data_IF_894599141020
#
_entry.id   IF_894599141020
#
_cell.length_a   1.000
_cell.length_b   1.000
_cell.length_c   1.000
_cell.angle_alpha   90.00
_cell.angle_beta   90.00
_cell.angle_gamma   90.00
#
_symmetry.space_group_name_H-M   'P 1'
#
loop_
_entity.id
_entity.type
_entity.pdbx_description
1 polymer ?
#
# COMPACT_ATOMS: atom_id res chain seq x y z
N UNK A 1 -17.95 -19.69 -16.82
CA UNK A 1 -16.93 -20.42 -17.40
C UNK A 1 -15.67 -19.02 -17.77
N UNK A 2 -15.66 -18.39 -18.25
CA UNK A 2 -14.37 -17.62 -18.74
C UNK A 2 -13.18 -17.14 -18.16
N UNK A 3 -13.15 -16.24 -16.83
CA UNK A 3 -12.11 -15.85 -16.28
C UNK A 3 -10.53 -16.98 -15.85
N UNK A 4 -11.01 -18.21 -15.87
CA UNK A 4 -9.93 -19.29 -15.48
C UNK A 4 -9.10 -19.39 -16.83
N UNK A 5 -9.81 -19.58 -17.87
CA UNK A 5 -9.23 -19.19 -19.42
C UNK A 5 -8.10 -17.75 -19.59
N UNK A 6 -9.00 -16.89 -19.30
CA UNK A 6 -8.63 -15.70 -19.66
C UNK A 6 -7.65 -15.00 -18.81
N UNK A 7 -7.34 -15.83 -17.52
CA UNK A 7 -6.59 -14.89 -16.42
C UNK A 7 -5.03 -16.13 -17.04
N UNK A 8 -5.27 -17.22 -17.43
CA UNK A 8 -4.08 -18.31 -17.97
C UNK A 8 -3.70 -17.14 -19.60
N UNK A 9 -4.86 -16.97 -20.03
CA UNK A 9 -4.39 -16.26 -21.44
C UNK A 9 -3.49 -14.86 -21.00
N UNK A 10 -4.21 -14.41 -19.99
CA UNK A 10 -3.10 -13.27 -19.61
C UNK A 10 -1.89 -13.35 -19.07
N UNK A 11 -1.65 -14.22 -18.45
CA UNK A 11 -0.37 -14.94 -18.25
C UNK A 11 0.27 -14.91 -19.31
N UNK A 12 0.06 -16.08 -20.50
CA UNK A 12 0.82 -16.74 -21.50
C UNK A 12 1.10 -15.28 -22.23
N UNK A 13 -0.10 -13.86 -22.41
CA UNK A 13 0.18 -12.77 -23.03
C UNK A 13 1.25 -11.84 -22.62
N UNK A 14 1.55 -11.72 -20.79
CA UNK A 14 1.70 -10.74 -20.34
C UNK A 14 3.57 -10.52 -20.29
N UNK A 15 4.23 -11.57 -21.45
CA UNK A 15 5.22 -11.61 -21.62
C UNK A 15 6.23 -12.07 -19.96
N UNK A 16 5.70 -12.42 -19.34
CA UNK A 16 6.16 -12.57 -17.77
C UNK A 16 7.58 -14.02 -17.52
N UNK A 17 8.53 -13.69 -17.20
CA UNK A 17 9.63 -15.07 -16.89
C UNK A 17 8.80 -15.94 -16.64
N UNK A 18 9.51 -16.95 -16.77
CA UNK A 18 8.78 -18.37 -16.37
C UNK A 18 8.90 -18.69 -14.82
N UNK A 19 9.48 -18.00 -14.23
CA UNK A 19 9.70 -17.93 -12.54
C UNK A 19 8.53 -17.25 -11.89
N UNK A 20 7.50 -16.04 -12.86
CA UNK A 20 6.65 -15.67 -12.00
C UNK A 20 5.32 -16.32 -12.69
N UNK A 21 5.30 -16.94 -13.67
CA UNK A 21 4.28 -18.01 -14.06
C UNK A 21 4.01 -19.13 -13.30
N UNK A 22 5.26 -19.61 -12.90
CA UNK A 22 5.58 -20.76 -11.81
C UNK A 22 4.79 -20.07 -10.26
N UNK A 23 5.27 -19.03 -9.90
CA UNK A 23 4.92 -18.43 -8.55
C UNK A 23 3.09 -18.32 -8.83
N UNK A 24 2.82 -17.88 -9.75
CA UNK A 24 1.31 -17.47 -9.75
C UNK A 24 0.43 -18.57 -9.18
N UNK A 25 -0.95 -17.55 -8.61
CA UNK A 25 -1.94 -18.27 -8.26
C UNK A 25 -2.12 -19.37 -9.25
N UNK A 26 -2.31 -20.82 -8.98
CA UNK A 26 -2.74 -21.76 -9.75
C UNK A 26 -4.33 -21.64 -9.01
N UNK A 27 -4.79 -21.00 -10.36
CA UNK A 27 -6.26 -20.57 -10.21
C UNK A 27 -7.04 -22.52 -10.82
N UNK A 28 -6.72 -23.30 -11.43
CA UNK A 28 -7.61 -24.35 -11.53
C UNK A 28 -7.13 -25.19 -10.86
N UNK A 29 -6.32 -25.20 -10.11
CA UNK A 29 -6.06 -26.51 -8.89
C UNK A 29 -6.78 -26.15 -7.75
N UNK A 30 -6.77 -24.76 -7.49
CA UNK A 30 -7.24 -24.02 -6.52
C UNK A 30 -8.83 -24.64 -6.80
N UNK A 31 -9.85 -24.17 -7.65
CA UNK A 31 -10.49 -25.01 -8.53
C UNK A 31 -11.22 -26.34 -8.23
N UNK A 32 -10.36 -27.00 -8.44
CA UNK A 32 -10.19 -28.82 -8.39
C UNK A 32 -10.65 -28.82 -6.53
N UNK A 33 -9.88 -28.08 -5.91
CA UNK A 33 -10.24 -28.16 -4.72
C UNK A 33 -11.57 -27.59 -4.37
N UNK A 34 -11.78 -26.95 -4.54
CA UNK A 34 -13.00 -26.37 -4.18
C UNK A 34 -14.20 -27.67 -4.22
N UNK A 35 -14.17 -27.84 -5.34
CA UNK A 35 -15.29 -28.87 -6.01
C UNK A 35 -14.83 -30.34 -5.04
N UNK A 36 -13.62 -30.34 -4.36
CA UNK A 36 -13.37 -31.57 -3.47
C UNK A 36 -14.38 -31.00 -2.18
N UNK A 37 -14.01 -29.87 -1.42
CA UNK A 37 -14.58 -29.78 -0.70
C UNK A 37 -16.43 -29.64 -0.68
N UNK A 38 -16.74 -29.16 -1.35
CA UNK A 38 -18.09 -29.56 -1.78
C UNK A 38 -18.44 -30.88 -2.10
N UNK A 39 -18.00 -31.26 -2.19
CA UNK A 39 -18.28 -33.08 -2.12
C UNK A 39 -18.12 -33.88 -0.91
N UNK A 40 -17.08 -33.14 -0.34
CA UNK A 40 -17.17 -33.82 1.08
C UNK A 40 -18.03 -32.95 1.98
N UNK A 41 -18.49 -31.38 1.87
CA UNK A 41 -19.29 -31.03 2.64
C UNK A 41 -21.26 -32.05 2.61
N UNK A 42 -21.16 -32.06 0.99
CA UNK A 42 -22.07 -32.57 0.42
C UNK A 42 -22.10 -34.34 1.26
N UNK A 43 -21.44 -34.92 1.33
CA UNK A 43 -20.94 -36.12 1.77
C UNK A 43 -21.39 -36.20 2.99
N UNK A 44 -21.39 -35.51 3.73
CA UNK A 44 -22.07 -34.91 5.67
C UNK A 44 -22.74 -34.69 5.53
N UNK A 45 -23.97 -34.50 4.25
CA UNK A 45 -24.97 -33.45 4.34
C UNK A 45 -25.28 -32.27 4.81
N UNK A 46 -23.74 -31.51 4.39
CA UNK A 46 -23.64 -29.83 4.74
C UNK A 46 -23.90 -29.49 3.19
N UNK A 47 -25.13 -29.32 2.60
CA UNK A 47 -25.25 -28.48 1.10
C UNK A 47 -24.96 -27.33 1.53
N UNK A 48 -25.37 -26.58 0.16
CA UNK A 48 -24.67 -25.14 0.39
C UNK A 48 -26.11 -24.88 1.04
N UNK A 49 -27.71 -24.80 0.90
CA UNK A 49 -28.78 -24.25 1.36
C UNK A 49 -29.31 -24.82 2.46
N UNK A 50 -28.05 -26.06 2.89
CA UNK A 50 -28.26 -26.41 4.45
C UNK A 50 -27.71 -25.51 5.07
N UNK A 51 -26.34 -25.21 5.05
CA UNK A 51 -25.29 -24.40 5.29
C UNK A 51 -25.66 -22.73 5.44
N UNK A 52 -26.42 -22.19 4.46
CA UNK A 52 -26.73 -21.12 4.17
C UNK A 52 -27.92 -20.70 5.03
N UNK A 53 -29.13 -21.56 5.63
CA UNK A 53 -30.17 -21.91 6.29
C UNK A 53 -29.58 -21.66 8.08
N UNK A 54 -28.47 -22.58 8.01
CA UNK A 54 -27.32 -22.67 9.68
C UNK A 54 -27.01 -20.89 9.55
N UNK A 55 -26.63 -20.74 8.76
CA UNK A 55 -25.94 -18.83 9.00
C UNK A 55 -26.95 -18.12 9.46
N UNK A 56 -28.27 -18.24 8.24
CA UNK A 56 -29.24 -17.54 8.53
C UNK A 56 -29.79 -17.32 10.24
N UNK A 57 -29.88 -18.33 10.93
CA UNK A 57 -29.86 -18.35 12.38
C UNK A 57 -29.21 -18.13 13.00
N UNK A 58 -28.00 -17.88 13.23
CA UNK A 58 -26.58 -17.32 13.54
C UNK A 58 -26.51 -16.01 13.50
N UNK A 59 -27.18 -15.32 12.40
CA UNK A 59 -27.20 -13.86 12.45
C UNK A 59 -28.27 -13.21 12.50
N UNK A 60 -29.71 -13.99 13.33
CA UNK A 60 -31.15 -13.29 13.42
C UNK A 60 -31.36 -13.51 14.90
N UNK A 61 -30.18 -14.11 15.99
CA UNK A 61 -30.32 -13.30 17.58
C UNK A 61 -31.70 -14.42 17.85
N UNK A 62 -33.28 -14.63 16.98
CA UNK A 62 -34.11 -15.29 17.82
C UNK A 62 -34.14 -16.46 17.98
N UNK A 63 -33.71 -16.71 19.58
CA UNK A 63 -33.89 -18.20 20.14
C UNK A 63 -32.78 -18.57 21.19
N UNK A 64 -31.70 -18.04 21.19
CA UNK A 64 -30.66 -18.94 21.76
C UNK A 64 -30.33 -18.70 23.31
N UNK A 65 -30.75 -18.87 24.55
CA UNK A 65 -30.37 -18.71 25.62
C UNK A 65 -28.96 -18.90 26.01
N UNK A 66 -28.20 -19.38 25.22
CA UNK A 66 -26.56 -19.56 25.11
C UNK A 66 -25.54 -18.60 24.84
N UNK A 67 -26.09 -17.68 23.89
CA UNK A 67 -25.41 -16.73 23.40
C UNK A 67 -23.86 -16.97 21.98
N UNK A 68 -23.78 -18.36 21.97
CA UNK A 68 -23.11 -18.81 20.92
C UNK A 68 -23.34 -19.43 19.46
N UNK A 69 -23.22 -18.80 18.54
CA UNK A 69 -23.63 -18.92 17.19
C UNK A 69 -23.28 -20.52 16.93
N UNK A 70 -24.58 -21.19 16.74
CA UNK A 70 -24.57 -22.88 16.22
C UNK A 70 -23.40 -23.42 15.40
N UNK A 71 -23.36 -22.82 14.46
CA UNK A 71 -21.78 -23.26 13.42
C UNK A 71 -21.21 -21.95 13.16
N UNK A 72 -19.81 -22.25 13.48
CA UNK A 72 -18.69 -21.80 13.35
C UNK A 72 -17.64 -22.30 12.52
N UNK A 73 -16.67 -21.19 12.17
CA UNK A 73 -15.98 -21.66 10.79
C UNK A 73 -14.38 -21.07 11.10
N UNK A 74 -13.40 -21.32 12.58
CA UNK A 74 -12.43 -20.36 12.04
C UNK A 74 -11.22 -21.02 11.15
N UNK A 75 -10.64 -20.29 10.96
CA UNK A 75 -9.27 -20.44 10.53
C UNK A 75 -8.29 -20.11 12.19
N UNK A 76 -8.24 -21.41 12.64
CA UNK A 76 -6.66 -21.20 13.85
C UNK A 76 -5.59 -20.69 13.25
N UNK A 77 -4.69 -20.20 13.55
CA UNK A 77 -4.00 -19.84 13.33
C UNK A 77 -3.10 -18.97 13.48
N UNK A 78 -1.68 -19.50 14.49
CA UNK A 78 -0.61 -18.28 14.17
C UNK A 78 0.24 -18.67 13.07
N UNK A 79 1.65 -18.02 12.75
CA UNK A 79 1.74 -18.04 11.50
C UNK A 79 2.86 -19.01 10.96
N UNK A 80 2.33 -20.34 12.00
CA UNK A 80 2.99 -21.35 11.36
C UNK A 80 1.81 -22.78 11.29
N UNK A 81 0.82 -22.40 11.57
CA UNK A 81 -0.10 -23.69 11.19
C UNK A 81 -1.37 -23.15 10.44
N UNK A 82 -2.29 -23.43 10.35
CA UNK A 82 -3.59 -23.06 9.13
C UNK A 82 -4.77 -24.53 9.76
N UNK A 83 -5.17 -24.18 10.40
CA UNK A 83 -6.12 -25.30 10.36
C UNK A 83 -7.63 -25.06 10.42
N UNK A 84 -8.27 -25.12 9.28
CA UNK A 84 -10.11 -25.07 9.47
C UNK A 84 -10.34 -25.97 10.37
N UNK A 85 -11.09 -25.39 11.20
CA UNK A 85 -12.28 -25.74 12.19
C UNK A 85 -13.92 -25.17 11.61
N UNK A 86 -14.76 -26.41 11.74
CA UNK A 86 -16.21 -25.96 11.33
C UNK A 86 -16.72 -26.40 12.73
N UNK A 87 -17.20 -25.94 13.58
CA UNK A 87 -17.36 -26.24 14.84
C UNK A 87 -19.23 -26.50 14.76
N UNK A 88 -19.94 -27.34 15.45
CA UNK A 88 -21.33 -27.53 15.66
C UNK A 88 -21.64 -27.81 17.15
N UNK A 89 -22.81 -26.87 17.82
CA UNK A 89 -22.90 -27.15 18.80
C UNK A 89 -23.96 -28.33 18.80
N UNK A 90 -23.83 -28.87 20.36
CA UNK A 90 -24.30 -30.70 20.09
C UNK A 90 -24.45 -30.74 21.95
N UNK A 91 -26.64 -31.43 21.84
CA UNK A 91 -26.66 -31.30 22.99
C UNK A 91 -26.43 -32.01 24.59
N UNK A 92 -25.95 -31.72 24.94
CA UNK A 92 -25.04 -33.01 26.29
C UNK A 92 -25.51 -34.05 26.80
N UNK A 93 -27.23 -33.82 26.53
CA UNK A 93 -27.81 -35.17 27.00
C UNK A 93 -27.62 -36.05 26.45
N UNK A 94 -27.86 -36.29 24.85
CA UNK A 94 -27.72 -37.07 23.93
C UNK A 94 -27.28 -36.89 22.65
N UNK A 95 -26.22 -36.21 22.41
CA UNK A 95 -25.12 -35.57 21.52
C UNK A 95 -25.72 -35.55 20.54
N UNK A 96 -27.14 -34.98 19.96
CA UNK A 96 -27.71 -34.42 18.99
C UNK A 96 -27.11 -33.02 18.64
N UNK A 97 -26.91 -32.84 17.51
CA UNK A 97 -26.58 -31.19 17.05
C UNK A 97 -28.23 -30.52 17.62
N UNK A 98 -28.01 -29.47 18.14
CA UNK A 98 -28.87 -28.67 18.55
C UNK A 98 -29.99 -27.74 17.65
N UNK A 99 -30.47 -28.56 16.83
CA UNK A 99 -31.66 -28.42 15.33
C UNK A 99 -32.37 -29.38 15.15
N UNK A 100 -33.83 -29.16 15.61
CA UNK A 100 -35.06 -30.12 15.10
C UNK A 100 -35.13 -30.55 13.60
N UNK A 101 -34.34 -29.66 12.58
CA UNK A 101 -34.48 -29.42 11.52
C UNK A 101 -33.87 -29.73 10.40
N UNK A 102 -32.90 -30.20 10.64
CA UNK A 102 -31.28 -31.03 10.21
C UNK A 102 -32.20 -32.00 9.27
N UNK A 103 -32.28 -32.57 8.41
CA UNK A 103 -32.69 -33.92 7.46
C UNK A 103 -32.03 -35.10 8.56
N UNK A 104 -32.93 -36.11 8.97
CA UNK A 104 -32.48 -36.96 9.36
C UNK A 104 -31.21 -37.74 8.61
N UNK A 105 -30.85 -37.48 7.51
CA UNK A 105 -29.90 -37.70 6.66
C UNK A 105 -28.39 -37.33 7.76
N UNK A 106 -28.39 -36.15 7.59
CA UNK A 106 -27.47 -34.98 7.85
C UNK A 106 -27.51 -35.20 9.37
N UNK A 107 -28.63 -35.44 10.17
CA UNK A 107 -28.68 -35.29 11.35
C UNK A 107 -28.09 -36.95 11.95
N UNK A 108 -28.52 -38.15 11.27
CA UNK A 108 -27.30 -39.17 11.12
C UNK A 108 -26.10 -38.87 11.01
N UNK A 109 -25.79 -38.36 9.92
CA UNK A 109 -23.93 -38.40 9.18
C UNK A 109 -23.41 -37.52 10.38
N UNK A 110 -23.90 -36.14 11.60
CA UNK A 110 -23.25 -35.65 12.32
C UNK A 110 -23.28 -36.42 13.51
N UNK A 111 -24.28 -36.85 13.94
CA UNK A 111 -24.22 -37.91 15.24
C UNK A 111 -23.54 -39.21 14.86
N UNK A 112 -23.10 -39.51 13.72
CA UNK A 112 -21.95 -40.68 13.36
C UNK A 112 -20.34 -40.11 13.46
N UNK A 113 -20.07 -38.76 13.35
CA UNK A 113 -19.01 -37.74 13.36
C UNK A 113 -19.03 -37.67 15.05
N UNK A 114 -19.92 -37.02 15.29
CA UNK A 114 -19.72 -36.98 16.86
C UNK A 114 -19.15 -38.56 18.14
N UNK A 115 -19.95 -39.29 17.01
CA UNK A 115 -20.06 -40.55 17.59
C UNK A 115 -18.40 -41.33 18.11
N UNK A 116 -17.58 -41.02 16.85
CA UNK A 116 -16.34 -41.14 15.63
C UNK A 116 -15.56 -40.54 16.94
N UNK A 117 -15.92 -38.87 16.90
CA UNK A 117 -14.63 -38.11 17.50
C UNK A 117 -14.56 -37.55 19.27
N UNK A 118 -15.60 -38.93 19.43
CA UNK A 118 -15.24 -38.70 21.47
C UNK A 118 -13.84 -38.20 21.58
N UNK A 119 -13.11 -38.56 21.22
CA UNK A 119 -11.26 -38.35 21.36
C UNK A 119 -11.11 -36.82 21.32
N UNK A 120 -12.01 -36.19 20.40
CA UNK A 120 -11.09 -34.66 20.58
C UNK A 120 -12.88 -33.52 21.08
N UNK A 121 -13.38 -34.15 22.14
CA UNK A 121 -14.00 -33.26 23.15
C UNK A 121 -13.38 -31.85 23.49
N UNK A 122 -13.76 -30.72 23.02
CA UNK A 122 -12.93 -29.94 24.57
C UNK A 122 -14.41 -28.80 25.15
N UNK A 123 -14.32 -29.24 26.27
CA UNK A 123 -14.96 -28.48 26.97
C UNK A 123 -15.10 -27.04 27.41
N UNK A 124 -15.41 -26.10 26.67
CA UNK A 124 -15.23 -24.86 26.14
C UNK A 124 -16.19 -24.15 27.61
N UNK A 125 -14.70 -23.47 28.64
CA UNK A 125 -15.69 -22.41 29.23
C UNK A 125 -15.53 -21.22 28.67
N UNK A 126 -16.73 -20.88 28.34
CA UNK A 126 -17.38 -19.42 28.11
C UNK A 126 -15.92 -18.81 27.35
N UNK A 127 -16.08 -18.26 25.46
CA UNK A 127 -15.18 -17.66 25.53
C UNK A 127 -15.64 -16.12 25.45
N UNK A 128 -14.60 -15.61 25.95
CA UNK A 128 -14.61 -14.22 26.21
C UNK A 128 -15.63 -13.28 25.42
N UNK A 129 -16.44 -12.58 25.56
CA UNK A 129 -16.95 -11.37 24.30
C UNK A 129 -16.42 -10.96 23.77
N UNK A 130 -16.08 -10.35 22.25
CA UNK A 130 -15.44 -9.26 21.38
C UNK A 130 -16.00 -8.08 22.24
N UNK A 131 -14.78 -7.92 22.43
CA UNK A 131 -14.32 -6.25 23.22
C UNK A 131 -14.44 -5.51 21.82
N UNK A 132 -15.47 -4.85 22.05
CA UNK A 132 -16.04 -3.73 20.76
C UNK A 132 -15.09 -2.52 21.42
N UNK A 133 -13.91 -2.21 21.18
CA UNK A 133 -13.46 -1.13 21.21
C UNK A 133 -13.81 -0.01 21.03
N UNK A 134 -14.43 0.91 22.39
CA UNK A 134 -14.50 2.02 22.31
C UNK A 134 -13.59 2.92 23.45
N UNK A 135 -12.74 3.26 22.92
CA UNK A 135 -11.89 4.22 23.62
C UNK A 135 -12.54 4.93 25.13
N UNK A 136 -12.49 4.94 26.09
CA UNK A 136 -12.64 6.01 26.89
C UNK A 136 -11.43 6.19 28.30
N UNK A 137 -11.19 6.43 28.22
CA UNK A 137 -10.10 7.66 29.20
C UNK A 137 -9.80 7.13 30.40
N UNK A 138 -8.36 7.18 31.29
CA UNK A 138 -7.79 6.66 31.85
C UNK A 138 -7.98 7.96 33.36
N UNK A 139 -8.25 7.58 34.42
CA UNK A 139 -7.68 8.49 35.89
C UNK A 139 -7.79 7.33 36.87
N UNK A 140 -7.16 7.15 38.25
CA UNK A 140 -6.65 6.67 38.92
C UNK A 140 -7.01 6.81 40.40
N UNK A 141 -7.30 6.38 41.19
CA UNK A 141 -7.39 6.22 42.79
C UNK A 141 -7.63 5.17 43.59
N UNK A 142 -6.19 4.17 43.75
CA UNK A 142 -5.91 4.30 45.37
C UNK A 142 -7.25 4.15 46.37
N UNK A 143 -7.45 2.93 47.49
CA UNK A 143 -7.00 2.95 48.37
C UNK A 143 -7.50 1.70 48.96
N UNK A 144 -6.52 1.05 50.03
CA UNK A 144 -6.18 -0.51 50.42
C UNK A 144 -7.43 -0.15 51.91
N UNK A 145 -7.68 -1.02 52.79
CA UNK A 145 -7.71 -1.13 54.07
C UNK A 145 -8.99 -2.22 54.57
N UNK A 146 -8.41 -3.29 55.50
CA UNK A 146 -9.11 -3.48 56.17
C UNK A 146 -10.41 -4.60 56.39
N UNK A 147 -9.84 -6.04 57.08
CA UNK A 147 -10.72 -6.58 57.92
C UNK A 147 -11.36 -6.51 59.30
N UNK A 148 -11.79 -7.19 60.89
CA UNK A 148 -13.01 -8.46 60.00
C UNK A 148 -13.56 -8.20 61.23
N UNK A 149 -14.46 -9.66 61.34
CA UNK A 149 -15.15 -10.12 62.62
C UNK A 149 -16.56 -9.94 62.91
N UNK A 150 -17.28 -10.45 63.00
CA UNK A 150 -19.14 -10.48 64.13
C UNK A 150 -19.93 -11.76 63.73
N UNK A 151 -19.67 -13.08 64.04
CA UNK A 151 -20.53 -13.48 64.20
C UNK A 151 -22.11 -14.86 63.84
N UNK A 152 -21.66 -16.15 64.14
CA UNK A 152 -22.37 -16.86 63.88
C UNK A 152 -24.14 -17.05 64.21
N UNK A 153 -25.48 -17.47 63.33
CA UNK A 153 -26.51 -18.27 63.95
C UNK A 153 -26.72 -19.34 63.17
N UNK A 154 -26.65 -20.44 63.30
CA UNK A 154 -27.00 -21.45 62.04
C UNK A 154 -28.79 -21.33 62.20
N UNK A 155 -29.09 -22.23 60.64
CA UNK A 155 -30.35 -22.53 60.70
C UNK A 155 -30.33 -23.17 59.25
N UNK A 156 -30.42 -24.58 59.33
CA UNK A 156 -30.60 -25.96 59.02
C UNK A 156 -30.13 -25.83 57.32
N UNK A 157 -29.47 -26.84 56.76
CA UNK A 157 -28.85 -27.26 55.20
C UNK A 157 -30.19 -27.12 54.42
N UNK A 158 -30.69 -26.52 53.33
CA UNK A 158 -31.16 -26.74 52.41
C UNK A 158 -30.98 -28.11 51.39
N UNK A 159 -31.06 -28.88 50.83
CA UNK A 159 -30.33 -30.01 49.87
C UNK A 159 -30.40 -29.62 48.69
N UNK A 160 -29.32 -29.53 47.90
CA UNK A 160 -29.00 -29.27 46.18
C UNK A 160 -30.19 -28.49 45.47
N UNK A 161 -29.72 -27.12 45.05
CA UNK A 161 -30.03 -26.90 44.03
C UNK A 161 -29.07 -27.17 43.17
N UNK A 162 -28.36 -28.19 42.19
CA UNK A 162 -28.32 -28.84 41.38
C UNK A 162 -28.04 -26.91 40.28
N UNK A 163 -26.82 -26.27 40.45
CA UNK A 163 -27.13 -25.28 39.60
C UNK A 163 -26.23 -26.41 38.56
N UNK A 164 -27.16 -26.90 37.10
CA UNK A 164 -27.09 -26.84 36.20
C UNK A 164 -26.17 -26.07 35.46
N UNK A 165 -24.91 -26.35 35.17
CA UNK A 165 -23.98 -25.30 34.40
C UNK A 165 -23.76 -25.96 33.25
N UNK A 166 -24.52 -25.26 32.11
CA UNK A 166 -24.82 -25.77 31.22
C UNK A 166 -23.71 -25.98 30.16
N UNK A 167 -23.01 -26.73 30.53
CA UNK A 167 -22.21 -27.47 29.59
C UNK A 167 -22.55 -27.72 27.78
N UNK A 168 -22.22 -26.59 27.13
CA UNK A 168 -22.70 -26.77 25.95
C UNK A 168 -21.40 -27.76 25.33
N UNK A 169 -21.89 -28.71 24.77
CA UNK A 169 -20.52 -29.78 24.25
C UNK A 169 -20.54 -29.07 22.44
N UNK A 170 -19.46 -29.30 21.79
CA UNK A 170 -19.08 -28.42 20.60
C UNK A 170 -18.36 -29.53 19.97
N UNK A 171 -18.22 -30.47 18.58
CA UNK A 171 -17.96 -31.01 17.99
C UNK A 171 -17.39 -30.47 16.50
N UNK A 172 -15.90 -31.18 16.64
CA UNK A 172 -15.46 -30.66 15.46
C UNK A 172 -15.36 -31.26 14.15
N UNK A 173 -15.69 -30.81 13.09
CA UNK A 173 -15.97 -31.58 11.50
C UNK A 173 -14.70 -30.95 10.90
N UNK A 174 -13.64 -32.30 11.01
CA UNK A 174 -12.26 -32.26 10.47
C UNK A 174 -12.41 -32.01 8.09
N UNK A 175 -13.05 -30.79 7.93
CA UNK A 175 -12.83 -31.00 6.67
C UNK A 175 -11.26 -31.44 6.09
N UNK A 176 -11.27 -32.01 5.13
CA UNK A 176 -9.96 -32.25 4.74
C UNK A 176 -9.83 -31.64 3.92
N UNK A 177 -10.07 -31.66 2.80
CA UNK A 177 -10.32 -30.98 1.20
C UNK A 177 -10.02 -29.65 1.16
N UNK A 178 -10.45 -28.27 2.25
CA UNK A 178 -10.42 -27.47 2.71
C UNK A 178 -9.03 -27.17 3.35
N UNK A 179 -8.24 -27.55 4.33
CA UNK A 179 -7.14 -27.45 4.77
C UNK A 179 -6.18 -27.79 3.71
N UNK A 180 -6.65 -28.57 2.68
CA UNK A 180 -5.64 -28.75 1.47
C UNK A 180 -5.85 -27.36 0.59
N UNK A 181 -6.73 -26.60 0.45
CA UNK A 181 -7.41 -25.41 -0.46
C UNK A 181 -6.25 -24.57 0.18
N UNK A 182 -6.34 -24.49 1.57
CA UNK A 182 -5.43 -23.04 1.96
C UNK A 182 -4.28 -23.84 1.92
N UNK A 183 -3.72 -24.62 2.61
CA UNK A 183 -2.49 -25.27 2.28
C UNK A 183 -2.06 -24.79 1.10
N UNK A 184 -2.28 -25.08 -0.30
CA UNK A 184 -1.89 -24.35 -1.49
C UNK A 184 -1.97 -23.19 -1.64
N UNK A 185 -3.28 -22.54 -0.81
CA UNK A 185 -2.96 -21.07 -1.46
C UNK A 185 -1.95 -20.33 -0.78
N UNK A 186 -1.46 -20.82 0.83
CA UNK A 186 -0.79 -20.25 1.64
C UNK A 186 0.43 -20.21 0.38
N UNK A 187 0.93 -21.20 0.17
CA UNK A 187 2.61 -21.78 -0.19
C UNK A 187 2.10 -20.64 -1.68
N UNK A 188 1.12 -20.96 -2.02
CA UNK A 188 1.13 -19.97 -3.71
C UNK A 188 1.60 -18.59 -3.30
N UNK A 189 1.03 -17.64 -1.94
CA UNK A 189 1.07 -16.96 -1.19
C UNK A 189 2.35 -15.98 -1.01
N UNK A 190 3.16 -16.97 -0.71
CA UNK A 190 4.49 -17.17 0.41
C UNK A 190 5.48 -16.69 -0.74
N UNK A 191 5.02 -17.81 -1.96
CA UNK A 191 6.10 -18.15 -3.16
C UNK A 191 5.84 -16.60 -4.22
N UNK A 192 4.42 -15.95 -3.66
CA UNK A 192 4.19 -14.70 -4.25
C UNK A 192 5.31 -13.36 -3.57
N UNK A 193 4.84 -13.79 -2.50
CA UNK A 193 5.70 -12.57 -1.12
C UNK A 193 7.34 -12.50 -1.85
N UNK A 194 7.95 -13.81 -2.02
CA UNK A 194 9.09 -14.09 -1.80
C UNK A 194 9.54 -13.65 -3.47
N UNK A 195 8.46 -13.55 -4.41
CA UNK A 195 8.97 -13.43 -5.94
C UNK A 195 8.85 -11.70 -5.56
N UNK A 196 8.14 -11.13 -4.92
CA UNK A 196 8.45 -9.57 -4.82
C UNK A 196 9.05 -9.22 -4.40
N UNK A 197 9.69 -9.65 -2.79
CA UNK A 197 10.68 -8.97 -2.30
C UNK A 197 12.33 -9.20 -3.16
N UNK A 198 12.41 -10.21 -3.40
CA UNK A 198 13.28 -10.76 -4.88
C UNK A 198 13.13 -9.16 -5.83
N UNK A 199 12.23 -8.94 -6.52
CA UNK A 199 12.12 -8.39 -7.64
C UNK A 199 12.10 -6.49 -7.14
N UNK A 200 11.73 -6.72 -5.95
CA UNK A 200 11.51 -5.01 -5.59
C UNK A 200 13.43 -5.19 -5.14
N UNK A 201 14.02 -6.10 -4.48
CA UNK A 201 15.56 -5.90 -4.59
C UNK A 201 16.52 -5.20 -5.46
N UNK A 202 16.04 -6.20 -7.04
CA UNK A 202 16.67 -6.22 -7.87
C UNK A 202 16.43 -4.99 -8.60
N UNK A 203 15.22 -4.17 -8.33
CA UNK A 203 14.85 -3.16 -9.06
C UNK A 203 15.43 -2.13 -8.48
N UNK A 204 15.79 -1.70 -7.15
CA UNK A 204 16.35 -1.13 -6.11
C UNK A 204 18.21 -0.85 -6.51
N UNK A 205 18.58 -2.14 -6.71
CA UNK A 205 20.00 -2.41 -7.63
C UNK A 205 20.07 -1.73 -8.64
N UNK A 206 19.12 -2.27 -9.58
CA UNK A 206 19.28 -1.33 -11.15
C UNK A 206 19.08 0.38 -10.99
N UNK A 207 18.02 0.61 -9.84
CA UNK A 207 18.05 2.17 -9.85
C UNK A 207 19.46 2.71 -9.25
N UNK A 208 20.09 2.08 -8.14
CA UNK A 208 21.61 2.24 -7.42
C UNK A 208 22.75 2.43 -8.63
N UNK A 209 22.56 1.57 -9.38
CA UNK A 209 23.50 1.07 -10.86
C UNK A 209 23.10 2.59 -11.94
N UNK A 210 21.97 2.59 -11.81
CA UNK A 210 21.36 4.05 -12.95
C UNK A 210 21.59 5.54 -12.13
N UNK A 211 21.83 5.19 -10.59
CA UNK A 211 22.60 6.60 -10.29
C UNK A 211 23.85 6.97 -10.30
N UNK A 212 24.37 5.46 -10.36
CA UNK A 212 25.75 5.91 -10.09
C UNK A 212 26.66 6.22 -11.75
N UNK A 213 26.01 5.85 -12.74
CA UNK A 213 26.05 5.70 -14.18
C UNK A 213 25.80 7.24 -14.13
N UNK A 214 24.90 8.04 -13.96
CA UNK A 214 24.74 9.27 -13.75
C UNK A 214 25.53 10.23 -13.17
N UNK A 215 26.25 9.90 -11.78
CA UNK A 215 26.71 10.76 -11.34
C UNK A 215 27.93 10.67 -12.29
N UNK A 216 28.54 9.69 -12.87
CA UNK A 216 29.77 9.74 -13.82
C UNK A 216 29.62 10.57 -14.62
N UNK A 217 28.61 10.90 -15.62
CA UNK A 217 27.81 11.93 -16.42
C UNK A 217 28.09 13.11 -15.59
N UNK A 218 28.04 13.60 -14.59
CA UNK A 218 27.84 14.81 -13.74
C UNK A 218 29.27 15.34 -13.37
N UNK A 219 30.34 14.08 -12.72
CA UNK A 219 31.22 14.78 -12.70
C UNK A 219 32.57 15.22 -13.39
N UNK A 220 32.26 14.58 -14.78
CA UNK A 220 32.84 15.10 -15.71
C UNK A 220 32.64 16.38 -16.13
N UNK A 221 33.72 17.34 -15.93
CA UNK A 221 33.87 18.78 -16.31
C UNK A 221 33.99 19.45 -17.93
N UNK A 222 33.55 18.94 -18.87
CA UNK A 222 33.41 18.94 -20.03
C UNK A 222 32.42 19.27 -20.67
N UNK A 223 32.04 20.32 -21.38
CA UNK A 223 30.97 21.05 -22.27
C UNK A 223 29.72 19.93 -22.49
N UNK A 224 30.27 18.96 -23.01
CA UNK A 224 29.37 17.86 -23.31
C UNK A 224 28.69 17.31 -22.31
N UNK A 225 29.22 16.82 -21.08
CA UNK A 225 28.55 16.34 -19.87
C UNK A 225 27.75 17.65 -19.33
N UNK A 226 28.18 18.61 -20.04
CA UNK A 226 27.11 19.54 -18.82
C UNK A 226 25.81 19.73 -19.46
N UNK A 227 25.75 19.21 -20.86
CA UNK A 227 24.93 19.71 -22.12
C UNK A 227 24.03 18.31 -21.88
N UNK A 228 24.86 17.08 -21.42
CA UNK A 228 24.29 15.81 -21.22
C UNK A 228 23.64 15.70 -19.76
N UNK A 229 23.77 16.64 -19.04
CA UNK A 229 22.66 16.45 -17.77
C UNK A 229 22.25 17.85 -17.53
N UNK A 230 22.23 18.34 -18.31
CA UNK A 230 20.70 19.05 -19.01
C UNK A 230 19.60 18.62 -19.63
N UNK A 231 20.01 17.48 -20.67
CA UNK A 231 19.45 16.66 -21.09
C UNK A 231 18.64 16.01 -20.17
N UNK A 232 19.41 15.60 -19.11
CA UNK A 232 18.71 14.40 -18.27
C UNK A 232 18.06 15.25 -16.97
N UNK A 233 18.27 16.53 -17.80
CA UNK A 233 17.02 16.94 -16.14
C UNK A 233 15.58 17.55 -17.39
N UNK A 234 16.04 17.62 -18.29
CA UNK A 234 14.53 17.38 -19.17
C UNK A 234 13.97 16.32 -19.50
N UNK A 235 14.87 15.36 -19.16
CA UNK A 235 14.10 13.52 -19.31
C UNK A 235 13.24 13.67 -17.83
N UNK A 236 13.40 13.98 -16.66
CA UNK A 236 13.35 13.73 -15.36
C UNK A 236 12.09 14.73 -15.35
N UNK A 237 12.13 15.80 -15.57
CA UNK A 237 10.81 16.62 -15.51
C UNK A 237 9.59 15.99 -16.05
N UNK A 238 9.95 15.86 -17.47
CA UNK A 238 9.04 14.79 -18.45
C UNK A 238 8.58 14.07 -18.25
N UNK A 239 9.28 12.86 -17.17
CA UNK A 239 9.33 11.92 -16.41
C UNK A 239 8.25 12.06 -15.27
N UNK A 240 8.55 12.87 -14.21
CA UNK A 240 7.61 13.71 -13.20
C UNK A 240 6.34 14.16 -13.44
N UNK A 241 5.91 14.68 -14.46
CA UNK A 241 5.31 15.43 -15.73
C UNK A 241 4.31 14.28 -15.84
N UNK A 242 4.96 13.81 -16.27
CA UNK A 242 3.87 11.91 -16.64
C UNK A 242 2.83 11.66 -15.74
N UNK A 243 3.51 11.61 -14.34
CA UNK A 243 3.06 11.03 -13.24
C UNK A 243 2.65 9.14 -13.65
N UNK A 244 3.53 8.44 -14.05
CA UNK A 244 3.54 7.10 -14.59
C UNK A 244 2.83 6.43 -13.49
N UNK A 245 2.71 6.03 -12.57
CA UNK A 245 2.78 5.28 -11.06
C UNK A 245 1.78 6.02 -10.30
N UNK A 246 1.69 6.63 -9.79
CA UNK A 246 1.06 7.59 -8.92
C UNK A 246 0.44 9.18 -9.66
N UNK A 247 -0.74 9.21 -9.23
CA UNK A 247 -1.17 10.68 -9.25
C UNK A 247 -0.76 11.79 -8.51
N UNK A 248 -0.93 13.30 -8.64
CA UNK A 248 -1.30 14.32 -7.44
C UNK A 248 -2.14 15.15 -7.79
N UNK A 249 -3.10 14.16 -8.72
CA UNK A 249 -4.31 15.30 -9.05
C UNK A 249 -5.51 14.61 -7.79
N UNK A 250 -5.98 15.78 -7.80
CA UNK A 250 -7.32 15.94 -6.89
C UNK A 250 -8.22 14.78 -7.08
N UNK A 251 -8.61 14.43 -8.05
CA UNK A 251 -9.82 13.64 -8.64
C UNK A 251 -9.46 12.38 -8.72
N UNK A 252 -8.10 11.51 -8.88
CA UNK A 252 -7.69 10.51 -8.98
C UNK A 252 -6.45 10.57 -8.47
N UNK A 253 -5.81 10.98 -7.61
CA UNK A 253 -4.86 10.95 -6.58
C UNK A 253 -4.81 10.18 -6.03
N UNK A 254 -3.31 9.50 -5.78
CA UNK A 254 -2.75 7.82 -5.55
C UNK A 254 -2.39 7.13 -6.66
N UNK A 255 -2.51 5.85 -6.32
CA UNK A 255 -1.67 4.72 -7.06
C UNK A 255 -2.48 4.90 -8.34
N UNK A 256 -2.14 4.53 -9.57
CA UNK A 256 -2.45 4.15 -11.07
C UNK A 256 -2.56 2.44 -11.27
N UNK A 257 -3.51 2.17 -11.64
CA UNK A 257 -3.49 1.10 -12.30
C UNK A 257 -2.75 0.60 -13.57
N UNK A 258 -2.50 -0.83 -13.80
CA UNK A 258 -1.53 -1.01 -14.63
C UNK A 258 -2.34 -0.56 -16.19
N UNK A 259 -3.37 -0.61 -16.60
CA UNK A 259 -3.85 0.01 -17.78
C UNK A 259 -3.53 1.47 -17.76
N UNK A 260 -3.99 2.21 -16.90
CA UNK A 260 -3.45 3.87 -16.96
C UNK A 260 -2.14 4.14 -17.18
N UNK A 261 -0.99 3.34 -16.05
CA UNK A 261 0.30 3.55 -16.18
C UNK A 261 0.94 3.16 -17.19
N UNK A 262 0.60 2.16 -17.94
CA UNK A 262 0.50 1.63 -19.20
C UNK A 262 0.14 3.07 -20.12
N UNK A 263 -0.63 3.75 -20.15
CA UNK A 263 -0.99 5.01 -21.16
C UNK A 263 -0.30 6.03 -20.69
N UNK A 264 0.32 6.38 -19.45
CA UNK A 264 1.07 7.49 -19.32
C UNK A 264 2.45 7.25 -19.36
N UNK A 265 2.85 6.32 -19.40
CA UNK A 265 4.47 5.94 -19.77
C UNK A 265 4.83 5.65 -21.56
N UNK A 266 3.30 5.61 -22.35
CA UNK A 266 3.79 5.44 -23.39
C UNK A 266 3.32 7.11 -24.44
N UNK A 267 2.95 8.07 -23.61
CA UNK A 267 3.38 8.90 -23.72
C UNK A 267 3.98 9.96 -23.22
N UNK A 268 4.67 9.71 -21.97
CA UNK A 268 6.03 10.25 -22.03
C UNK A 268 7.09 9.82 -22.93
N UNK A 269 6.96 8.11 -23.36
CA UNK A 269 8.37 7.74 -24.48
C UNK A 269 7.76 8.74 -25.41
N UNK A 270 6.51 8.42 -25.88
CA UNK A 270 6.34 9.41 -26.77
C UNK A 270 6.58 10.84 -27.37
N UNK A 271 6.80 11.62 -26.00
CA UNK A 271 7.01 12.91 -25.71
C UNK A 271 8.45 12.76 -25.57
N UNK A 272 9.28 12.11 -24.72
CA UNK A 272 10.41 11.82 -24.50
C UNK A 272 11.44 11.61 -26.49
N UNK A 273 10.47 10.74 -26.85
CA UNK A 273 11.02 10.72 -28.81
C UNK A 273 11.08 11.68 -29.57
N UNK A 274 9.65 12.72 -29.13
CA UNK A 274 10.12 14.10 -30.40
C UNK A 274 11.17 14.91 -29.55
N UNK A 275 11.32 14.80 -28.30
CA UNK A 275 12.76 15.85 -27.52
C UNK A 275 14.17 15.57 -28.36
N UNK A 276 14.03 14.31 -28.16
CA UNK A 276 15.22 13.57 -29.06
C UNK A 276 15.48 13.63 -30.23
N UNK A 277 14.44 13.57 -30.62
CA UNK A 277 14.71 14.61 -32.40
C UNK A 277 15.08 16.12 -32.95
N UNK A 278 14.50 16.75 -31.23
CA UNK A 278 14.25 18.34 -31.83
C UNK A 278 15.70 19.07 -30.81
N UNK A 279 16.52 18.28 -30.03
CA UNK A 279 17.99 18.78 -30.04
C UNK A 279 19.01 18.45 -29.65
N UNK A 280 18.47 17.47 -28.56
CA UNK A 280 20.17 16.87 -27.01
C UNK A 280 19.98 15.96 -27.92
N UNK A 281 21.79 15.21 -27.89
CA UNK A 281 22.55 14.02 -28.31
C UNK A 281 22.83 13.75 -27.00
N UNK A 282 22.89 12.49 -26.93
CA UNK A 282 23.63 11.90 -25.62
C UNK A 282 24.48 10.96 -26.01
N UNK A 283 25.95 11.10 -25.14
CA UNK A 283 26.68 9.96 -25.53
C UNK A 283 26.59 8.74 -24.41
N UNK A 284 27.17 8.57 -25.01
CA UNK A 284 27.45 6.45 -25.18
C UNK A 284 26.50 6.41 -23.77
N UNK A 285 27.49 6.75 -22.95
CA UNK A 285 27.02 6.52 -21.39
C UNK A 285 25.62 7.13 -20.74
N UNK A 286 25.90 8.02 -21.34
CA UNK A 286 24.31 8.68 -21.28
C UNK A 286 23.24 8.11 -21.58
N UNK A 287 23.41 7.58 -22.72
CA UNK A 287 22.83 7.23 -23.38
C UNK A 287 22.08 5.53 -22.89
N UNK A 288 23.01 4.73 -22.38
CA UNK A 288 23.12 3.31 -21.41
C UNK A 288 22.01 3.67 -20.64
N UNK A 289 22.52 5.12 -19.72
CA UNK A 289 21.45 5.36 -18.78
C UNK A 289 20.24 5.02 -18.76
N UNK A 290 19.73 6.21 -20.39
CA UNK A 290 18.60 6.37 -20.54
C UNK A 290 18.01 5.41 -20.79
N UNK A 291 18.35 4.00 -21.59
CA UNK A 291 17.87 3.00 -21.83
C UNK A 291 17.81 1.97 -20.85
N UNK A 292 18.13 1.72 -19.67
CA UNK A 292 18.90 1.47 -18.31
C UNK A 292 17.17 2.20 -17.25
N UNK A 293 17.10 3.01 -17.60
CA UNK A 293 15.97 3.95 -16.97
C UNK A 293 14.60 4.04 -17.96
N UNK A 294 14.07 3.14 -19.24
CA UNK A 294 13.16 2.87 -19.76
C UNK A 294 12.97 1.57 -19.20
N UNK A 295 14.08 0.53 -19.23
CA UNK A 295 14.06 -0.83 -18.78
C UNK A 295 13.42 -0.82 -17.33
N UNK A 296 13.60 0.14 -16.75
CA UNK A 296 13.31 -0.03 -14.95
C UNK A 296 11.77 0.09 -15.00
N UNK A 297 11.72 1.61 -15.79
CA UNK A 297 9.93 1.05 -15.99
C UNK A 297 9.35 0.38 -16.70
N UNK A 298 9.67 -0.07 -17.77
CA UNK A 298 9.01 -1.50 -18.10
C UNK A 298 8.87 -2.55 -17.30
N UNK A 299 10.06 -3.03 -16.54
CA UNK A 299 9.68 -4.05 -15.58
C UNK A 299 9.25 -3.64 -14.67
N UNK A 300 9.04 -2.32 -13.64
CA UNK A 300 8.01 -1.72 -12.89
C UNK A 300 6.26 -2.11 -13.69
N UNK A 301 5.90 -1.26 -14.56
CA UNK A 301 4.91 -1.86 -15.28
C UNK A 301 4.06 -3.46 -15.57
N UNK A 302 5.20 -4.01 -15.74
CA UNK A 302 5.23 -5.79 -15.74
C UNK A 302 4.72 -5.89 -14.44
N UNK A 303 5.36 -5.75 -13.73
CA UNK A 303 5.28 -6.33 -12.42
C UNK A 303 3.60 -5.45 -11.51
N UNK A 304 3.45 -4.53 -11.83
CA UNK A 304 2.47 -3.78 -11.51
C UNK A 304 1.05 -4.84 -12.08
N UNK A 305 1.71 -5.00 -13.44
CA UNK A 305 0.24 -5.87 -13.87
C UNK A 305 0.19 -7.22 -13.62
N UNK A 306 1.56 -7.77 -12.98
CA UNK A 306 1.29 -9.02 -12.64
C UNK A 306 0.67 -9.22 -11.52
N UNK A 307 1.09 -8.11 -10.08
CA UNK A 307 0.40 -8.07 -9.16
C UNK A 307 -1.29 -7.98 -9.37
N UNK A 308 -1.32 -7.06 -10.19
CA UNK A 308 -3.40 -7.20 -10.09
C UNK A 308 -3.80 -8.29 -10.73
N UNK A 309 -3.33 -8.82 -11.96
CA UNK A 309 -4.00 -10.18 -12.21
C UNK A 309 -3.91 -11.37 -11.21
N UNK A 310 -3.00 -10.88 -10.50
CA UNK A 310 -2.83 -12.23 -9.10
C UNK A 310 -3.86 -11.72 -8.25
N UNK A 311 -4.24 -10.31 -7.82
CA UNK A 311 -4.79 -9.89 -7.04
C UNK A 311 -6.19 -10.37 -7.30
N UNK A 312 -6.64 -10.27 -8.65
CA UNK A 312 -7.72 -10.21 -8.85
C UNK A 312 -8.23 -11.88 -8.78
N UNK A 313 -7.22 -12.98 -9.13
CA UNK A 313 -7.25 -14.12 -9.05
C UNK A 313 -7.49 -14.72 -7.66
N UNK A 314 -7.01 -14.18 -6.20
CA UNK A 314 -6.96 -13.86 -5.05
C UNK A 314 -8.67 -13.87 -4.64
N UNK A 315 -9.02 -12.67 -5.12
CA UNK A 315 -10.63 -12.23 -5.01
C UNK A 315 -11.35 -13.36 -5.61
N UNK A 316 -10.98 -13.50 -7.08
CA UNK A 316 -12.38 -14.05 -7.41
C UNK A 316 -12.03 -15.49 -7.07
N UNK A 317 -10.89 -16.26 -6.36
CA UNK A 317 -11.00 -17.58 -5.72
C UNK A 317 -11.77 -17.66 -4.41
N UNK A 318 -11.27 -17.07 -3.68
CA UNK A 318 -11.83 -16.62 -2.31
C UNK A 318 -13.77 -16.51 -2.29
N UNK A 319 -14.09 -15.71 -3.51
CA UNK A 319 -15.82 -15.78 -3.72
C UNK A 319 -16.08 -16.60 -4.38
N UNK A 320 -14.71 -17.79 -5.09
CA UNK A 320 -15.80 -18.81 -5.75
C UNK A 320 -15.84 -20.13 -4.24
N UNK A 321 -14.83 -20.14 -3.40
CA UNK A 321 -14.77 -20.41 -2.27
C UNK A 321 -16.27 -20.49 -1.60
N UNK A 322 -16.20 -19.27 -0.96
CA UNK A 322 -17.41 -18.92 -0.22
C UNK A 322 -18.90 -19.01 -0.94
N UNK A 323 -18.91 -18.74 -2.33
CA UNK A 323 -20.23 -19.55 -3.31
C UNK A 323 -20.66 -20.72 -2.84
N UNK A 324 -19.26 -21.27 -3.16
CA UNK A 324 -19.58 -22.56 -3.27
C UNK A 324 -19.59 -23.98 -1.90
N UNK A 325 -18.73 -23.43 -0.85
CA UNK A 325 -18.94 -24.17 0.41
C UNK A 325 -20.16 -23.34 1.44
N UNK A 326 -20.31 -21.94 1.44
CA UNK A 326 -20.95 -21.39 2.34
C UNK A 326 -19.96 -21.17 3.69
N UNK A 327 -18.60 -21.83 3.62
CA UNK A 327 -17.96 -21.24 5.23
C UNK A 327 -17.80 -19.80 5.10
N UNK A 328 -18.41 -19.07 4.92
CA UNK A 328 -17.81 -17.35 4.94
C UNK A 328 -16.39 -16.95 5.35
N UNK A 329 -15.47 -18.39 4.59
CA UNK A 329 -13.87 -18.27 5.51
C UNK A 329 -13.58 -16.79 4.63
N UNK A 330 -13.67 -16.05 3.86
CA UNK A 330 -13.47 -14.78 3.63
C UNK A 330 -12.96 -13.99 4.51
N UNK A 331 -14.23 -13.44 5.21
CA UNK A 331 -14.02 -12.58 6.57
C UNK A 331 -12.58 -13.02 7.48
N UNK A 332 -12.62 -14.18 7.65
CA UNK A 332 -11.56 -14.58 8.70
C UNK A 332 -10.25 -14.67 7.82
N UNK A 333 -10.16 -14.94 6.49
CA UNK A 333 -9.04 -14.94 5.98
C UNK A 333 -8.50 -13.33 5.06
N UNK A 334 -9.26 -12.80 5.17
CA UNK A 334 -8.89 -10.99 4.45
C UNK A 334 -8.21 -10.62 5.68
N UNK A 335 -8.39 -11.17 6.98
CA UNK A 335 -7.42 -10.25 8.31
C UNK A 335 -5.91 -11.16 8.24
N UNK A 336 -5.76 -12.28 7.46
CA UNK A 336 -4.47 -13.29 7.46
C UNK A 336 -3.58 -12.50 5.73
N UNK A 337 -4.82 -12.70 5.23
CA UNK A 337 -3.80 -12.11 3.99
C UNK A 337 -3.93 -10.69 3.35
N UNK A 338 -4.71 -9.56 3.69
CA UNK A 338 -4.10 -8.59 3.91
C UNK A 338 -3.13 -8.11 4.89
N UNK A 339 -2.26 -8.47 5.40
CA UNK A 339 -1.06 -8.67 5.91
C UNK A 339 0.23 -9.08 5.05
N UNK A 340 -0.28 -9.98 3.98
CA UNK A 340 0.75 -10.43 2.72
C UNK A 340 1.61 -9.55 2.17
N UNK A 341 2.85 -9.37 2.41
CA UNK A 341 3.21 -8.06 1.79
C UNK A 341 2.84 -7.37 0.34
N UNK A 342 2.76 -9.01 -0.54
CA UNK A 342 2.18 -9.00 -1.91
C UNK A 342 0.91 -8.02 -2.22
N UNK A 343 0.15 -8.31 -1.26
CA UNK A 343 -1.45 -7.32 -0.91
C UNK A 343 -0.98 -5.69 -0.96
N UNK A 344 -0.39 -5.26 0.12
CA UNK A 344 0.00 -4.63 0.95
C UNK A 344 0.94 -3.31 0.76
N UNK A 345 2.02 -3.72 -0.58
CA UNK A 345 3.09 -3.04 -0.50
C UNK A 345 2.72 -2.42 -1.93
N UNK A 346 2.28 -0.60 -2.06
CA UNK A 346 2.53 -0.16 -3.54
C UNK A 346 3.90 0.06 -3.85
N UNK A 347 4.40 -1.28 -4.26
CA UNK A 347 5.71 -0.79 -5.12
C UNK A 347 5.92 0.20 -5.73
N UNK A 348 4.67 0.64 -6.84
CA UNK A 348 4.91 1.31 -7.72
C UNK A 348 5.07 2.95 -6.61
N UNK A 349 4.66 3.24 -5.44
CA UNK A 349 5.28 4.23 -4.63
C UNK A 349 6.33 3.87 -3.81
N UNK A 350 6.34 3.02 -3.77
CA UNK A 350 7.81 2.68 -3.16
C UNK A 350 9.06 2.81 -4.22
N UNK A 351 9.02 2.70 -5.80
CA UNK A 351 10.05 2.75 -6.62
C UNK A 351 10.12 4.14 -7.34
N UNK A 352 9.19 4.85 -7.02
CA UNK A 352 9.14 6.47 -7.76
C UNK A 352 9.44 7.25 -6.27
N UNK A 353 9.31 6.92 -5.38
CA UNK A 353 10.61 7.16 -4.06
C UNK A 353 11.55 7.10 -4.47
N UNK A 354 12.22 5.34 -4.65
CA UNK A 354 13.44 5.29 -4.38
C UNK A 354 14.12 5.84 -5.83
N UNK A 355 13.54 5.88 -7.01
CA UNK A 355 13.65 6.75 -8.08
C UNK A 355 13.85 8.43 -7.76
N UNK A 356 13.17 8.89 -7.15
CA UNK A 356 13.15 10.36 -6.63
C UNK A 356 14.03 10.53 -5.70
N UNK A 357 14.75 9.67 -4.80
CA UNK A 357 15.73 9.58 -3.38
C UNK A 357 16.85 9.46 -4.28
N UNK A 358 17.29 8.51 -4.80
CA UNK A 358 18.65 8.32 -5.49
C UNK A 358 18.69 9.11 -6.70
N UNK A 359 17.85 9.49 -7.43
CA UNK A 359 18.33 10.15 -9.08
C UNK A 359 18.15 11.64 -8.70
N UNK A 360 17.25 12.06 -8.16
CA UNK A 360 16.97 13.72 -8.23
C UNK A 360 18.18 14.24 -7.32
N UNK A 361 18.76 13.60 -5.97
CA UNK A 361 19.80 14.00 -5.68
C UNK A 361 20.83 14.80 -6.08
N UNK A 362 21.22 13.60 -7.35
CA UNK A 362 22.38 13.57 -8.64
C UNK A 362 22.16 14.63 -9.51
N UNK A 363 20.87 14.40 -9.95
CA UNK A 363 20.52 15.65 -10.88
C UNK A 363 19.26 16.49 -10.68
N UNK A 364 19.52 17.38 -9.96
CA UNK A 364 18.72 18.15 -9.11
C UNK A 364 18.31 19.13 -10.20
N UNK A 365 16.85 19.45 -9.82
CA UNK A 365 15.88 19.70 -10.88
C UNK A 365 15.96 21.08 -10.10
N UNK A 366 15.10 22.35 -11.24
CA UNK A 366 15.17 23.36 -11.47
C UNK A 366 14.22 24.09 -10.43
N UNK A 367 13.03 23.28 -10.62
CA UNK A 367 11.39 23.62 -9.67
C UNK A 367 11.70 23.45 -8.60
N UNK A 368 12.49 22.93 -7.89
CA UNK A 368 12.55 22.53 -6.57
C UNK A 368 13.71 24.25 -6.00
N UNK A 369 14.46 24.77 -6.84
CA UNK A 369 15.22 25.76 -6.29
C UNK A 369 13.90 26.95 -7.03
N UNK A 370 12.96 27.55 -6.90
CA UNK A 370 12.32 28.66 -7.65
C UNK A 370 11.75 29.50 -6.39
N UNK A 371 12.10 30.85 -6.56
CA UNK A 371 11.59 31.57 -5.80
C UNK A 371 10.45 31.95 -5.79
N UNK A 372 9.14 31.78 -4.71
CA UNK A 372 7.94 31.75 -4.59
C UNK A 372 7.30 32.98 -5.18
N UNK A 373 7.99 34.06 -5.01
CA UNK A 373 7.59 35.48 -5.36
C UNK A 373 8.02 35.81 -7.07
N UNK A 374 9.10 35.19 -7.59
CA UNK A 374 9.16 35.61 -8.64
C UNK A 374 9.47 34.39 -9.94
N UNK A 375 9.21 33.33 -9.45
CA UNK A 375 9.48 32.28 -9.85
C UNK A 375 10.05 31.57 -11.12
N UNK A 376 11.34 32.41 -10.66
CA UNK A 376 12.53 31.89 -11.34
C UNK A 376 13.17 31.39 -9.91
N UNK A 377 14.76 31.32 -10.45
CA UNK A 377 15.93 30.61 -9.05
C UNK A 377 16.27 31.56 -8.32
N UNK A 378 16.44 30.75 -7.27
CA UNK A 378 16.15 31.84 -5.63
C UNK A 378 17.84 32.55 -5.93
N UNK A 379 17.59 33.76 -6.38
CA UNK A 379 19.32 34.43 -6.49
C UNK A 379 19.78 34.93 -5.48
N UNK A 380 20.83 34.89 -4.70
CA UNK A 380 20.90 35.04 -3.97
C UNK A 380 19.88 35.02 -2.60
N UNK A 381 19.92 33.71 -2.43
CA UNK A 381 18.65 32.85 -1.46
C UNK A 381 19.04 33.51 -0.10
N UNK A 382 17.66 34.16 0.22
CA UNK A 382 17.87 34.67 1.34
C UNK A 382 16.62 33.35 2.75
N UNK A 383 17.31 32.65 3.57
CA UNK A 383 16.90 31.76 3.91
C UNK A 383 15.81 32.40 5.79
N UNK A 384 14.91 32.90 5.59
CA UNK A 384 13.85 33.10 6.72
C UNK A 384 14.06 32.13 8.26
N UNK A 385 13.45 33.15 9.04
CA UNK A 385 13.61 32.42 10.40
C UNK A 385 12.29 31.32 10.59
N UNK A 386 11.55 31.42 9.77
CA UNK A 386 10.48 30.43 9.30
C UNK A 386 11.02 29.43 7.82
N UNK A 387 12.66 29.29 8.06
CA UNK A 387 12.81 28.23 6.84
C UNK A 387 12.67 28.57 5.54
N UNK A 388 11.46 29.30 4.96
CA UNK A 388 11.55 29.57 3.84
C UNK A 388 12.56 30.67 3.29
N UNK A 389 12.87 30.13 1.53
CA UNK A 389 13.61 30.72 1.19
C UNK A 389 13.16 31.77 -0.25
N UNK A 390 13.66 32.77 -0.06
CA UNK A 390 13.51 33.52 -1.37
C UNK A 390 14.83 34.22 -1.84
N UNK A 391 14.75 35.01 -3.28
CA UNK A 391 15.21 36.23 -3.62
C UNK A 391 15.62 37.33 -2.70
N UNK A 392 17.00 37.41 -2.57
CA UNK A 392 17.46 38.89 -1.71
C UNK A 392 16.63 40.48 -2.62
N UNK A 393 16.37 40.44 -3.60
CA UNK A 393 15.81 41.52 -4.43
C UNK A 393 14.36 41.25 -4.06
N UNK A 394 13.70 39.78 -4.10
CA UNK A 394 12.22 40.06 -3.84
C UNK A 394 11.90 40.46 -2.56
N UNK A 395 12.92 39.60 -1.53
CA UNK A 395 12.67 40.40 -0.06
C UNK A 395 12.55 41.80 0.17
N UNK A 396 14.23 42.50 -0.06
CA UNK A 396 14.07 43.98 -0.28
C UNK A 396 12.79 44.40 -0.80
N UNK A 397 12.13 44.51 -1.66
CA UNK A 397 10.85 44.71 -2.26
C UNK A 397 9.86 44.15 -1.55
N UNK A 398 9.36 43.37 -0.35
CA UNK A 398 8.39 43.27 0.51
C UNK A 398 9.12 44.16 1.74
N UNK A 399 10.39 44.45 2.21
CA UNK A 399 10.65 45.13 3.42
C UNK A 399 10.70 46.99 2.96
N UNK A 400 10.56 47.34 1.46
CA UNK A 400 10.41 48.43 1.13
C UNK A 400 8.97 48.59 0.83
N UNK A 401 8.07 47.86 0.78
CA UNK A 401 6.87 47.81 1.09
C UNK A 401 5.96 47.91 2.98
N UNK A 402 6.67 47.46 3.37
CA UNK A 402 6.58 47.47 4.78
C UNK A 402 5.92 46.22 4.99
N UNK A 403 5.86 44.65 4.23
CA UNK A 403 5.15 43.65 4.38
C UNK A 403 5.65 42.81 4.91
N UNK A 404 6.05 42.50 6.38
CA UNK A 404 6.48 41.72 6.87
C UNK A 404 5.72 39.97 7.19
N UNK A 405 4.82 40.11 6.18
CA UNK A 405 4.05 38.48 6.61
C UNK A 405 5.00 37.54 5.91
N UNK A 406 5.59 36.30 5.79
CA UNK A 406 6.21 35.37 5.16
C UNK A 406 4.91 35.46 3.92
N UNK A 407 5.44 34.99 2.60
CA UNK A 407 4.12 34.49 1.19
C UNK A 407 4.18 32.95 1.62
N UNK A 408 4.34 32.24 2.53
CA UNK A 408 4.29 31.11 2.19
C UNK A 408 3.43 30.71 3.98
N UNK A 409 3.91 31.21 4.60
CA UNK A 409 3.56 30.59 5.86
C UNK A 409 2.42 31.96 6.92
N UNK A 410 3.14 33.37 5.64
CA UNK A 410 2.34 34.39 7.17
C UNK A 410 3.06 35.00 8.23
N UNK A 411 3.85 34.14 8.83
CA UNK A 411 4.75 34.30 9.84
C UNK A 411 4.96 35.73 9.75
N UNK A 412 5.38 36.53 10.66
CA UNK A 412 6.34 37.77 10.76
C UNK A 412 7.73 37.67 11.26
N UNK A 413 8.54 37.51 9.41
CA UNK A 413 9.77 37.22 9.70
C UNK A 413 10.62 37.67 8.52
N UNK A 414 9.73 39.01 7.96
CA UNK A 414 10.50 39.37 6.16
C UNK A 414 11.11 40.97 6.91
N UNK A 415 10.80 41.31 7.80
CA UNK A 415 11.46 42.63 8.38
C UNK A 415 12.48 42.70 9.08
N UNK A 416 12.39 41.54 9.81
CA UNK A 416 13.96 41.11 10.45
C UNK A 416 15.04 40.86 9.14
N UNK A 417 14.78 40.10 8.47
CA UNK A 417 15.68 39.69 7.55
C UNK A 417 16.78 40.52 7.16
N UNK A 418 18.29 40.18 7.60
CA UNK A 418 18.82 40.88 7.52
C UNK A 418 19.80 40.05 6.15
N UNK A 419 21.48 40.75 6.16
CA UNK A 419 22.38 40.29 5.38
C UNK A 419 22.83 38.82 5.70
N UNK A 420 22.48 38.52 7.16
CA UNK A 420 23.57 37.21 7.93
C UNK A 420 22.54 36.10 7.51
N UNK A 421 21.35 36.39 7.08
CA UNK A 421 19.84 35.55 6.57
C UNK A 421 20.60 35.06 5.17
N UNK A 422 21.38 35.61 4.69
CA UNK A 422 21.97 35.03 3.51
C UNK A 422 22.60 33.67 3.45
N UNK A 423 21.84 32.91 2.50
CA UNK A 423 22.24 31.01 1.99
C UNK A 423 23.03 31.53 1.62
N UNK A 424 24.50 31.20 1.80
CA UNK A 424 25.69 30.86 1.42
C UNK A 424 25.19 29.43 0.45
N UNK A 425 25.67 28.34 1.10
CA UNK A 425 25.32 27.26 0.74
C UNK A 425 24.66 26.91 -0.44
N UNK A 426 23.32 27.85 -0.16
CA UNK A 426 22.54 27.25 -1.15
C UNK A 426 22.56 27.72 -2.41
N UNK A 427 23.78 29.61 -2.52
CA UNK A 427 24.38 30.07 -3.34
C UNK A 427 24.95 29.28 -4.24
N UNK A 428 26.20 28.94 -3.38
CA UNK A 428 27.04 27.86 -3.90
C UNK A 428 26.94 26.61 -5.17
N UNK A 429 25.94 26.61 -4.27
CA UNK A 429 25.20 25.26 -4.88
C UNK A 429 24.26 25.26 -6.31
N UNK A 430 23.36 26.52 -5.87
CA UNK A 430 22.90 26.71 -7.40
C UNK A 430 23.57 27.63 -8.76
N UNK A 431 25.32 28.34 -8.40
CA UNK A 431 25.63 28.39 -8.91
C UNK A 431 26.75 27.44 -9.87
N UNK A 432 26.64 26.15 -8.92
CA UNK A 432 27.42 25.18 -9.39
C UNK A 432 26.48 24.60 -10.33
N UNK A 433 25.11 24.04 -10.04
CA UNK A 433 24.60 23.47 -10.68
C UNK A 433 23.63 23.49 -12.16
N UNK A 434 23.54 25.29 -11.61
CA UNK A 434 22.38 25.98 -12.72
C UNK A 434 23.32 27.17 -13.09
N UNK A 435 24.29 27.31 -13.83
CA UNK A 435 24.64 28.79 -14.06
C UNK A 435 24.33 29.24 -15.27
N UNK A 436 23.86 28.71 -15.97
CA UNK A 436 22.98 29.62 -17.29
C UNK A 436 21.73 30.09 -16.35
N UNK A 437 20.65 29.55 -15.68
CA UNK A 437 19.33 30.20 -14.85
C UNK A 437 19.85 31.29 -14.21
N UNK A 438 21.18 31.10 -13.26
CA UNK A 438 21.86 31.91 -12.67
C UNK A 438 22.08 32.96 -13.27
N UNK A 439 22.86 33.19 -14.12
CA UNK A 439 23.13 34.09 -14.86
C UNK A 439 22.16 35.15 -15.71
N UNK A 440 21.60 34.25 -16.52
CA UNK A 440 20.23 35.45 -16.73
C UNK A 440 19.05 35.60 -15.47
N UNK A 441 19.08 35.20 -14.30
CA UNK A 441 18.65 35.48 -13.31
C UNK A 441 19.08 37.26 -12.88
N UNK A 442 20.69 37.04 -12.61
CA UNK A 442 21.40 38.14 -12.73
C UNK A 442 21.52 39.16 -13.61
N UNK A 443 21.45 39.02 -14.86
CA UNK A 443 21.01 40.06 -15.98
C UNK A 443 19.52 40.87 -15.77
N UNK A 444 18.64 39.37 -15.31
CA UNK A 444 17.24 40.69 -14.88
C UNK A 444 17.12 41.54 -14.03
N UNK A 445 17.75 40.95 -12.71
CA UNK A 445 17.92 41.59 -11.67
C UNK A 445 18.93 43.14 -11.99
N UNK A 446 19.91 43.31 -12.53
CA UNK A 446 20.44 44.24 -12.86
C UNK A 446 19.88 45.28 -14.22
N UNK A 447 19.36 44.43 -14.95
CA UNK A 447 18.14 45.52 -15.97
C UNK A 447 16.98 46.16 -15.00
N UNK A 448 16.49 45.23 -14.22
CA UNK A 448 15.52 45.90 -12.98
C UNK A 448 15.97 46.98 -12.05
N UNK A 449 17.29 46.69 -11.35
CA UNK A 449 17.93 48.20 -10.28
C UNK A 449 18.51 49.06 -11.85
N UNK A 450 18.78 49.15 -12.70
CA UNK A 450 18.81 50.12 -13.78
C UNK A 450 16.95 50.77 -13.93
N UNK A 451 16.44 49.80 -14.38
CA UNK A 451 15.01 50.58 -14.21
C UNK A 451 14.89 51.43 -12.94
N UNK A 452 14.92 51.12 -11.66
CA UNK A 452 14.65 51.38 -10.51
C UNK A 452 15.37 52.64 -10.22
N UNK A 453 16.74 52.96 -10.72
CA UNK A 453 17.36 54.21 -10.73
C UNK A 453 17.62 55.22 -11.96
N UNK A 454 17.13 54.85 -13.10
CA UNK A 454 16.59 55.43 -14.05
C UNK A 454 15.22 55.89 -14.58
N UNK A 455 14.53 55.05 -13.91
CA UNK A 455 13.20 54.75 -14.42
C UNK A 455 12.88 53.75 -15.76
N UNK A 456 11.66 54.06 -16.02
CA UNK A 456 11.28 52.64 -17.26
C UNK A 456 12.03 53.09 -18.61
N UNK A 457 12.28 54.35 -18.98
CA UNK A 457 12.87 54.89 -20.09
C UNK A 457 14.24 53.81 -20.16
N UNK A 458 14.78 53.00 -19.35
CA UNK A 458 16.14 52.51 -19.88
C UNK A 458 15.88 51.09 -20.21
N UNK A 459 14.33 50.81 -20.62
CA UNK A 459 13.98 49.22 -21.01
C UNK A 459 13.98 49.65 -22.73
N UNK A 460 13.88 50.99 -23.13
CA UNK A 460 13.49 50.86 -24.13
C UNK A 460 14.82 51.16 -25.10
N UNK A 461 16.00 51.90 -24.55
CA UNK A 461 17.72 52.13 -24.88
C UNK A 461 18.21 50.94 -24.67
N UNK A 462 17.54 49.54 -24.74
CA UNK A 462 18.09 48.51 -24.68
C UNK A 462 18.10 47.96 -26.05
N UNK A 463 17.25 48.26 -26.68
CA UNK A 463 16.33 48.29 -27.41
C UNK A 463 17.35 48.51 -29.33
N UNK A 464 18.03 49.60 -28.66
CA UNK A 464 18.11 50.54 -30.07
C UNK A 464 19.83 49.90 -30.61
N UNK A 465 19.51 48.93 -31.36
CA UNK A 465 21.08 48.58 -31.91
C UNK A 465 21.34 49.68 -32.60
N UNK A 466 22.66 50.72 -32.19
CA UNK A 466 23.18 51.18 -32.73
C UNK A 466 23.90 50.82 -33.86
N UNK A 467 23.68 51.13 -35.23
CA UNK A 467 24.12 50.03 -36.49
C UNK A 467 25.61 50.75 -36.73
#
# INVERSE_FOLDING_TARGET
>A
MKFGQDYEAALARGEYPPNWVDSAISYKKLKKCIKRVQRELLGLGLDKDTLDALWQHVDSGAGNPFGEGLLHYSLDGNDYSFTPRLTIVVDPRDGSPMDAWLSPETRRNLLRLARNSRANVSTARAWPESVDGRARDWAPAETRGSEPEGDSAAADPDPDQDQDQDQVQTVEIPLTSDSEFFQILRRELSDLDHLQEAEQTRLREEIVKLGNELRVVKASKSKRSKEEVDAWRQILELYSDAEVFASSHEVDAGARDAAHAQKQFQEFSQALSLQQRAGFKLGKGATMALDRFLRINVKLLRLLRFQEINRTALHKIMKKFDKRTALHARSHVSTALVKSPFIAQDLAKATCFTISEEILKIIPQLNDYLCPICFSISYKPVRLRCKHVFCIRCLVVLQREGRDHCPLCREDVVLEATSENLDRELMKFLKANFKGAVKQKQRDNEIQAAIDRWGAQYENAQKCTVM
#
